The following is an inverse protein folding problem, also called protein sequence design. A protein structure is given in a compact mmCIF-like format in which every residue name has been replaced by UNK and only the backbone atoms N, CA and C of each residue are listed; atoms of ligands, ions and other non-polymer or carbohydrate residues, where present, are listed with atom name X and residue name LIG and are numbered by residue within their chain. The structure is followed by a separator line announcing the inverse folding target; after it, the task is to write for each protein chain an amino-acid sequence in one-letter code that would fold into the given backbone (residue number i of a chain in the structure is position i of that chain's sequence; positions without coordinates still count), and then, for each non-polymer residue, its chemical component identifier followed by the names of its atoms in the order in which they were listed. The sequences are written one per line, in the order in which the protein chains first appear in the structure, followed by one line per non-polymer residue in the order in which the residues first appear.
data_IF_604762399758
#
_entry.id   IF_604762399758
#
_cell.length_a   1.000
_cell.length_b   1.000
_cell.length_c   1.000
_cell.angle_alpha   90.00
_cell.angle_beta   90.00
_cell.angle_gamma   90.00
#
_symmetry.space_group_name_H-M   'P 1'
#
loop_
_entity.id
_entity.type
_entity.pdbx_description
1 polymer ?
#
# COMPACT_ATOMS: atom_id res chain seq x y z
N UNK A 1 -20.83 23.58 -33.20
CA UNK A 1 -22.19 22.68 -32.98
C UNK A 1 -22.02 21.54 -34.73
N UNK A 2 -21.54 22.22 -35.69
CA UNK A 2 -21.45 20.91 -36.85
C UNK A 2 -20.27 20.11 -36.81
N UNK A 3 -19.33 20.44 -36.22
CA UNK A 3 -17.73 19.76 -36.15
C UNK A 3 -18.06 18.75 -34.88
N UNK A 4 -18.69 19.00 -33.98
CA UNK A 4 -19.41 17.88 -32.86
C UNK A 4 -19.90 16.81 -33.21
N UNK A 5 -20.97 17.06 -34.47
CA UNK A 5 -21.77 16.32 -35.04
C UNK A 5 -21.09 15.05 -35.68
N UNK A 6 -20.13 16.04 -36.81
CA UNK A 6 -19.11 15.22 -37.90
C UNK A 6 -18.38 14.04 -36.88
N UNK A 7 -17.35 14.99 -36.27
CA UNK A 7 -16.51 14.14 -35.24
C UNK A 7 -17.27 12.94 -34.07
N UNK A 8 -18.86 13.28 -33.91
CA UNK A 8 -19.77 11.71 -34.05
C UNK A 8 -20.02 10.89 -34.66
N UNK A 9 -20.09 11.44 -35.90
CA UNK A 9 -20.56 10.52 -37.02
C UNK A 9 -19.30 9.86 -37.60
N UNK A 10 -18.28 10.38 -37.44
CA UNK A 10 -16.75 9.49 -38.16
C UNK A 10 -16.22 8.83 -37.03
N UNK A 11 -16.18 8.80 -35.91
CA UNK A 11 -16.37 7.88 -34.74
C UNK A 11 -17.36 6.69 -34.90
N UNK A 12 -18.65 6.98 -34.61
CA UNK A 12 -19.60 5.84 -34.69
C UNK A 12 -19.17 4.95 -36.24
N UNK A 13 -18.66 5.89 -37.61
CA UNK A 13 -18.51 4.74 -38.60
C UNK A 13 -17.13 4.19 -38.44
N UNK A 14 -16.16 4.50 -37.91
CA UNK A 14 -14.89 3.79 -37.68
C UNK A 14 -15.23 2.51 -36.18
N UNK A 15 -15.82 2.86 -35.37
CA UNK A 15 -16.52 1.54 -34.45
C UNK A 15 -16.92 0.33 -35.22
N UNK A 16 -18.26 1.14 -36.65
CA UNK A 16 -18.50 -0.12 -37.21
C UNK A 16 -17.91 -0.53 -38.40
N UNK A 17 -16.82 0.17 -38.62
CA UNK A 17 -15.75 -0.52 -39.52
C UNK A 17 -14.79 -1.77 -38.14
N UNK A 18 -14.56 -1.22 -37.24
CA UNK A 18 -14.10 -2.05 -36.40
C UNK A 18 -14.61 -3.50 -35.95
N UNK A 19 -16.11 -3.31 -36.10
CA UNK A 19 -17.02 -4.84 -35.75
C UNK A 19 -17.17 -5.35 -36.81
N UNK A 20 -17.19 -4.95 -38.09
CA UNK A 20 -16.75 -5.63 -39.79
C UNK A 20 -15.90 -6.25 -39.85
N UNK A 21 -14.48 -5.53 -39.43
CA UNK A 21 -13.23 -6.31 -40.23
C UNK A 21 -12.79 -6.60 -39.13
N UNK A 22 -12.46 -6.64 -37.67
CA UNK A 22 -11.81 -7.16 -36.45
C UNK A 22 -12.97 -8.28 -35.72
N UNK A 23 -13.63 -8.68 -36.40
CA UNK A 23 -14.25 -9.50 -36.06
C UNK A 23 -13.52 -11.21 -35.29
N UNK A 24 -12.83 -12.10 -36.43
CA UNK A 24 -12.21 -12.92 -35.94
C UNK A 24 -10.81 -12.96 -35.35
N UNK A 25 -10.80 -11.43 -35.10
CA UNK A 25 -9.35 -11.15 -34.22
C UNK A 25 -10.31 -11.19 -32.74
N UNK A 26 -11.46 -10.57 -32.62
CA UNK A 26 -12.59 -10.43 -31.36
C UNK A 26 -12.60 -11.89 -30.81
N UNK A 27 -13.28 -12.64 -31.92
CA UNK A 27 -13.41 -14.15 -31.22
C UNK A 27 -12.16 -14.61 -30.85
N UNK A 28 -11.13 -14.51 -31.96
CA UNK A 28 -9.93 -15.26 -30.82
C UNK A 28 -9.53 -14.45 -29.52
N UNK A 29 -9.84 -13.45 -29.13
CA UNK A 29 -9.74 -13.03 -27.91
C UNK A 29 -10.34 -13.42 -27.02
N UNK A 30 -11.58 -13.47 -27.34
CA UNK A 30 -12.63 -14.27 -26.85
C UNK A 30 -12.60 -15.34 -25.78
N UNK A 31 -11.36 -16.63 -27.06
CA UNK A 31 -11.63 -17.60 -26.40
C UNK A 31 -10.31 -17.48 -25.66
N UNK A 32 -9.34 -16.49 -26.02
CA UNK A 32 -8.11 -16.73 -25.04
C UNK A 32 -8.83 -16.46 -23.61
N UNK A 33 -9.81 -15.37 -23.68
CA UNK A 33 -10.43 -14.84 -22.10
C UNK A 33 -11.32 -16.08 -21.22
N UNK A 34 -11.87 -16.59 -21.80
CA UNK A 34 -12.66 -17.68 -21.69
C UNK A 34 -11.99 -19.21 -21.14
N UNK A 35 -11.02 -19.39 -21.78
CA UNK A 35 -9.82 -20.76 -21.89
C UNK A 35 -8.97 -20.02 -20.67
N UNK A 36 -8.50 -18.81 -20.41
CA UNK A 36 -7.58 -18.24 -18.94
C UNK A 36 -8.11 -18.83 -18.07
N UNK A 37 -7.17 -19.68 -17.25
CA UNK A 37 -7.00 -20.34 -16.26
C UNK A 37 -5.90 -20.30 -15.52
N UNK A 38 -5.69 -19.54 -13.95
CA UNK A 38 -4.28 -19.49 -13.28
C UNK A 38 -4.02 -19.90 -12.24
N UNK A 39 -2.94 -20.45 -11.55
CA UNK A 39 -2.47 -21.14 -10.73
C UNK A 39 -1.60 -19.94 -9.84
N UNK A 40 -1.21 -19.31 -10.30
CA UNK A 40 -0.71 -17.82 -9.92
C UNK A 40 -0.70 -16.10 -10.34
N UNK A 41 -0.76 -15.40 -9.42
CA UNK A 41 -1.41 -14.41 -9.70
C UNK A 41 -0.20 -13.84 -10.67
N UNK A 42 1.04 -13.52 -10.55
CA UNK A 42 1.79 -13.65 -11.30
C UNK A 42 2.05 -13.80 -12.67
N UNK A 43 1.00 -14.95 -13.05
CA UNK A 43 1.09 -14.97 -14.70
C UNK A 43 -0.71 -14.18 -15.20
N UNK A 44 -1.34 -14.18 -14.32
CA UNK A 44 -2.77 -13.16 -14.91
C UNK A 44 -1.87 -11.43 -15.27
N UNK A 45 -1.29 -11.08 -14.55
CA UNK A 45 -0.12 -9.67 -14.69
C UNK A 45 0.23 -9.91 -15.85
N UNK A 46 0.84 -10.47 -16.84
CA UNK A 46 1.14 -10.40 -18.26
C UNK A 46 -0.04 -11.10 -18.97
N UNK A 47 -0.78 -11.28 -18.68
CA UNK A 47 -2.02 -11.89 -19.70
C UNK A 47 -2.74 -10.77 -19.93
N UNK A 48 -3.61 -10.26 -18.77
CA UNK A 48 -4.30 -8.59 -18.73
C UNK A 48 -3.58 -7.81 -19.28
N UNK A 49 -2.05 -7.37 -19.30
CA UNK A 49 -1.18 -6.63 -19.98
C UNK A 49 -1.39 -7.05 -21.44
N UNK A 50 -1.27 -8.22 -21.86
CA UNK A 50 -1.20 -8.17 -23.33
C UNK A 50 -2.98 -8.54 -23.75
N UNK A 51 -3.68 -8.54 -22.99
CA UNK A 51 -5.16 -8.61 -23.47
C UNK A 51 -5.76 -6.80 -23.83
N UNK A 52 -4.77 -5.86 -23.01
CA UNK A 52 -5.10 -4.48 -22.98
C UNK A 52 -4.11 -4.24 -24.20
N UNK A 53 -2.87 -4.55 -24.46
CA UNK A 53 -2.10 -3.96 -25.82
C UNK A 53 -2.97 -4.22 -26.71
N UNK A 54 -3.43 -5.74 -26.84
CA UNK A 54 -4.43 -6.22 -28.06
C UNK A 54 -5.62 -5.44 -28.53
N UNK A 55 -6.35 -5.26 -27.18
CA UNK A 55 -7.59 -4.30 -26.95
C UNK A 55 -7.18 -2.65 -27.58
N UNK A 56 -6.05 -2.69 -27.31
CA UNK A 56 -5.58 -1.02 -28.05
C UNK A 56 -5.87 -0.82 -29.08
N UNK A 57 -5.83 -1.97 -29.84
CA UNK A 57 -5.92 -1.80 -31.29
C UNK A 57 -7.27 -0.83 -31.84
N UNK A 58 -8.16 -1.16 -31.14
CA UNK A 58 -10.24 -1.03 -31.25
C UNK A 58 -9.92 0.66 -31.40
N UNK A 59 -10.60 1.36 -31.86
CA UNK A 59 -11.03 2.58 -31.89
C UNK A 59 -11.75 2.48 -30.50
N UNK A 60 -12.99 2.31 -30.06
CA UNK A 60 -13.42 2.41 -29.21
C UNK A 60 -13.84 1.06 -28.21
N UNK A 61 -12.19 0.36 -27.10
CA UNK A 61 -12.89 -0.97 -26.80
C UNK A 61 -14.66 -1.42 -26.28
N UNK A 62 -14.80 -0.60 -25.59
CA UNK A 62 -16.31 -1.22 -25.08
C UNK A 62 -17.84 -0.96 -26.00
N UNK A 63 -17.61 0.24 -26.97
CA UNK A 63 -18.17 0.35 -28.23
C UNK A 63 -18.50 -0.96 -29.13
N UNK A 64 -16.95 -1.44 -29.44
CA UNK A 64 -17.06 -2.05 -30.38
C UNK A 64 -16.68 -3.86 -29.69
N UNK A 65 -16.66 -3.96 -28.34
CA UNK A 65 -17.11 -4.99 -27.78
C UNK A 65 -18.13 -5.85 -27.69
N UNK A 66 -19.12 -4.26 -26.98
CA UNK A 66 -20.47 -5.39 -27.17
C UNK A 66 -21.53 -5.42 -28.35
N UNK A 67 -20.62 -5.40 -29.45
CA UNK A 67 -21.13 -5.97 -30.86
C UNK A 67 -20.52 -7.77 -30.39
N UNK A 68 -19.86 -8.33 -29.76
CA UNK A 68 -19.56 -9.65 -29.98
C UNK A 68 -20.47 -9.84 -28.30
N UNK A 69 -20.11 -11.39 -27.92
CA UNK A 69 -20.18 -12.09 -26.67
C UNK A 69 -18.90 -12.13 -25.89
N UNK A 70 -18.61 -11.05 -25.73
CA UNK A 70 -17.58 -10.35 -24.66
C UNK A 70 -17.50 -10.87 -23.59
N UNK A 71 -16.72 -12.10 -23.00
CA UNK A 71 -17.32 -12.63 -21.35
C UNK A 71 -16.31 -11.35 -20.45
N UNK A 72 -17.08 -10.67 -20.59
CA UNK A 72 -16.98 -8.79 -19.87
C UNK A 72 -16.56 -9.25 -18.56
N UNK A 73 -17.48 -9.91 -17.73
CA UNK A 73 -17.15 -10.78 -16.00
C UNK A 73 -16.29 -10.89 -15.53
N UNK A 74 -15.54 -11.84 -16.72
CA UNK A 74 -14.38 -12.67 -16.84
C UNK A 74 -13.23 -11.54 -16.82
N UNK A 75 -13.16 -10.89 -17.70
CA UNK A 75 -12.13 -10.15 -18.25
C UNK A 75 -11.84 -8.59 -17.27
N UNK A 76 -13.24 -8.15 -16.63
CA UNK A 76 -12.85 -7.39 -15.82
C UNK A 76 -12.79 -7.89 -14.06
N UNK A 77 -13.01 -8.98 -13.74
CA UNK A 77 -12.03 -9.80 -12.57
C UNK A 77 -10.26 -10.03 -12.83
N UNK A 78 -10.06 -10.62 -14.11
CA UNK A 78 -8.72 -10.52 -14.39
C UNK A 78 -8.28 -9.31 -14.22
N UNK A 79 -8.47 -8.08 -14.64
CA UNK A 79 -8.36 -6.85 -14.98
C UNK A 79 -8.15 -6.32 -13.15
N UNK A 80 -9.38 -6.63 -12.56
CA UNK A 80 -9.45 -6.06 -11.51
C UNK A 80 -8.22 -6.97 -10.62
N UNK A 81 -8.15 -8.25 -10.44
CA UNK A 81 -7.39 -8.96 -9.79
C UNK A 81 -5.85 -8.83 -10.05
N UNK A 82 -5.13 -8.33 -11.50
CA UNK A 82 -4.11 -7.69 -11.73
C UNK A 82 -3.51 -6.23 -11.27
N UNK A 83 -4.47 -5.37 -11.64
CA UNK A 83 -4.54 -4.37 -10.76
C UNK A 83 -4.26 -4.23 -9.52
N UNK A 84 -4.41 -4.84 -8.80
CA UNK A 84 -5.31 -5.15 -6.77
C UNK A 84 -3.73 -5.66 -6.30
N UNK A 85 -3.19 -6.43 -7.24
CA UNK A 85 -2.31 -7.26 -6.92
C UNK A 85 -0.96 -6.52 -7.54
N UNK A 86 -1.07 -5.80 -8.39
CA UNK A 86 0.13 -5.19 -8.87
C UNK A 86 -0.08 -3.68 -7.41
N UNK A 87 -0.88 -3.45 -7.12
CA UNK A 87 -0.93 -1.73 -6.58
C UNK A 87 -0.06 -2.67 -4.70
N UNK A 88 -0.37 -3.59 -4.04
CA UNK A 88 -0.36 -4.04 -2.98
C UNK A 88 0.95 -5.16 -3.31
N UNK A 89 1.81 -5.20 -4.45
CA UNK A 89 3.46 -5.25 -4.84
C UNK A 89 4.26 -4.27 -4.92
N UNK A 90 3.42 -3.27 -5.25
CA UNK A 90 3.90 -1.64 -4.98
C UNK A 90 4.05 -0.94 -3.56
N UNK A 91 3.08 -1.37 -2.89
CA UNK A 91 2.80 -0.65 -1.77
C UNK A 91 3.78 -1.30 -0.57
N UNK A 92 4.05 -2.84 -0.93
CA UNK A 92 4.98 -3.81 -0.11
C UNK A 92 6.41 -2.74 -0.42
N UNK A 93 6.95 -2.83 -2.06
CA UNK A 93 8.16 -2.19 -2.21
C UNK A 93 8.33 -1.31 -1.54
N UNK A 94 7.66 -0.09 -1.45
CA UNK A 94 7.57 1.13 -1.03
C UNK A 94 8.18 1.08 0.65
N UNK A 95 7.56 0.34 0.98
CA UNK A 95 7.80 0.07 2.50
C UNK A 95 9.14 -0.18 2.71
N UNK A 96 9.53 -1.91 2.05
CA UNK A 96 10.66 -2.60 2.21
C UNK A 96 11.31 -1.81 1.69
N UNK A 97 11.65 -0.56 0.90
CA UNK A 97 12.36 -0.56 -0.24
C UNK A 97 13.05 0.81 0.99
N UNK A 98 12.05 1.61 1.64
CA UNK A 98 11.98 2.66 2.13
C UNK A 98 13.53 2.77 3.01
N UNK A 99 14.39 3.87 2.67
CA UNK A 99 15.16 4.63 3.45
C UNK A 99 15.41 5.68 4.16
N UNK A 100 15.78 5.93 5.20
CA UNK A 100 15.75 7.08 5.87
C UNK A 100 17.02 7.73 5.60
N UNK A 101 16.70 9.09 5.36
CA UNK A 101 17.95 10.12 5.19
C UNK A 101 18.36 10.89 6.45
N UNK A 102 19.42 10.61 6.58
CA UNK A 102 20.09 11.47 8.22
C UNK A 102 20.13 12.96 7.09
N UNK A 103 20.35 13.30 6.21
CA UNK A 103 20.38 14.82 6.50
C UNK A 103 19.05 15.26 6.20
N UNK A 104 17.35 15.18 6.25
CA UNK A 104 16.30 15.43 6.41
C UNK A 104 15.98 15.73 7.92
N UNK A 105 15.28 16.32 8.04
CA UNK A 105 15.02 17.53 9.58
C UNK A 105 14.38 16.18 9.85
N UNK A 106 14.48 15.27 11.40
CA UNK A 106 13.82 14.85 12.38
C UNK A 106 12.28 14.58 11.73
N UNK A 107 11.73 15.69 12.03
CA UNK A 107 10.11 15.78 12.17
C UNK A 107 9.89 15.58 10.94
N UNK A 108 10.83 15.66 9.68
CA UNK A 108 9.89 15.38 8.34
C UNK A 108 10.37 13.94 7.89
N UNK A 109 11.34 13.48 8.49
CA UNK A 109 11.46 12.13 8.48
C UNK A 109 10.46 11.21 9.24
N UNK A 110 10.58 11.74 10.26
CA UNK A 110 8.94 10.71 11.01
C UNK A 110 7.96 11.03 10.57
N UNK A 111 7.14 12.03 9.99
CA UNK A 111 6.39 12.32 9.32
C UNK A 111 6.00 11.45 8.18
N UNK A 112 7.08 11.15 7.26
CA UNK A 112 6.98 10.09 6.07
C UNK A 112 6.69 8.82 6.12
N UNK A 113 7.21 8.50 7.51
CA UNK A 113 7.35 7.24 7.99
C UNK A 113 6.16 6.88 8.61
N UNK A 114 5.11 7.70 9.30
CA UNK A 114 3.91 7.80 9.67
C UNK A 114 2.87 7.60 8.40
N UNK A 115 2.93 8.71 7.34
CA UNK A 115 2.52 8.33 6.42
C UNK A 115 2.41 7.25 5.48
N UNK A 116 3.50 6.95 5.38
CA UNK A 116 3.46 5.36 4.88
C UNK A 116 3.26 4.43 5.60
N UNK A 117 3.33 4.10 6.87
CA UNK A 117 2.40 3.44 7.73
C UNK A 117 1.04 3.52 7.52
N UNK A 118 0.38 4.91 7.87
CA UNK A 118 -0.54 4.78 6.86
C UNK A 118 -1.85 4.49 6.20
N UNK A 119 -0.61 4.72 4.81
CA UNK A 119 -1.28 3.79 3.68
C UNK A 119 -0.97 2.34 3.91
N UNK A 120 -0.09 1.99 4.76
CA UNK A 120 -0.05 0.02 4.45
C UNK A 120 -1.03 -0.16 5.70
N UNK A 121 -1.96 0.35 6.63
CA UNK A 121 -2.77 0.53 7.61
C UNK A 121 -4.12 -0.03 6.66
N UNK A 122 -4.06 1.34 5.91
CA UNK A 122 -5.55 1.29 4.64
C UNK A 122 -5.57 0.25 3.76
N UNK A 123 -4.06 0.49 3.23
CA UNK A 123 -4.38 -1.06 2.26
C UNK A 123 -4.58 -2.20 2.66
N UNK A 124 -4.04 -2.61 4.01
CA UNK A 124 -4.70 -4.28 4.46
C UNK A 124 -6.21 -3.54 5.01
N UNK A 125 -6.77 -2.91 5.45
CA UNK A 125 -8.50 -2.87 5.83
C UNK A 125 -8.91 -2.54 4.68
N UNK A 126 -8.30 -2.17 3.04
CA UNK A 126 -9.45 -2.42 2.05
C UNK A 126 -9.22 -3.78 1.32
N UNK A 127 -8.51 -4.09 1.18
CA UNK A 127 -7.65 -6.01 0.96
C UNK A 127 -8.77 -6.51 1.97
N UNK A 128 -8.73 -6.49 3.33
CA UNK A 128 -10.01 -7.42 4.18
C UNK A 128 -11.43 -6.79 3.64
N UNK A 129 -11.87 -5.91 3.62
CA UNK A 129 -12.86 -5.43 2.99
C UNK A 129 -13.65 -6.33 1.40
N UNK A 130 -12.94 -6.20 0.79
CA UNK A 130 -12.82 -6.76 -0.58
C UNK A 130 -12.89 -8.08 -0.50
N UNK A 131 -11.97 -8.65 0.27
CA UNK A 131 -11.42 -9.90 0.20
C UNK A 131 -12.75 -11.06 0.35
N UNK A 132 -13.95 -11.03 0.57
CA UNK A 132 -14.97 -11.73 0.86
C UNK A 132 -16.06 -11.48 -0.74
N UNK A 133 -16.08 -10.62 -1.15
CA UNK A 133 -17.16 -10.51 -2.08
C UNK A 133 -15.74 -11.16 -3.55
N UNK A 134 -14.67 -10.75 -4.01
CA UNK A 134 -13.61 -10.80 -4.78
C UNK A 134 -13.26 -11.88 -4.45
N UNK A 135 -13.10 -12.65 -3.62
CA UNK A 135 -12.50 -14.60 -3.26
C UNK A 135 -13.79 -15.69 -4.47
N UNK A 136 -15.29 -15.29 -4.27
CA UNK A 136 -16.04 -15.91 -4.40
C UNK A 136 -16.43 -15.65 -6.22
N UNK A 137 -15.78 -14.70 -6.76
CA UNK A 137 -16.00 -13.94 -8.32
C UNK A 137 -14.68 -14.72 -8.78
N UNK A 138 -13.52 -14.66 -8.03
CA UNK A 138 -12.12 -15.34 -8.69
C UNK A 138 -12.56 -16.41 -8.70
N UNK A 139 -12.81 -17.21 -7.82
CA UNK A 139 -12.73 -18.76 -7.93
C UNK A 139 -13.66 -19.25 -8.70
N UNK A 140 -14.54 -18.66 -9.38
CA UNK A 140 -15.69 -18.92 -10.79
C UNK A 140 -14.66 -19.16 -12.31
N UNK A 141 -14.05 -17.77 -11.91
CA UNK A 141 -12.78 -17.30 -13.19
C UNK A 141 -11.83 -18.07 -13.08
N UNK A 142 -11.73 -18.84 -12.00
CA UNK A 142 -10.04 -19.32 -12.09
C UNK A 142 -8.98 -18.71 -12.06
N UNK A 143 -9.33 -18.11 -11.30
CA UNK A 143 -8.41 -16.80 -10.63
C UNK A 143 -8.04 -16.78 -9.34
N UNK A 144 -6.04 -16.90 -9.20
CA UNK A 144 -5.94 -16.90 -7.80
C UNK A 144 -6.44 -16.18 -6.88
N UNK A 145 -6.07 -16.14 -5.52
CA UNK A 145 -6.88 -15.36 -4.14
C UNK A 145 -5.58 -15.78 -3.09
N UNK A 146 -4.65 -16.94 -3.23
CA UNK A 146 -3.90 -16.89 -2.21
C UNK A 146 -3.13 -15.61 -2.01
N UNK A 147 -2.66 -14.79 -2.72
CA UNK A 147 -2.27 -13.52 -2.63
C UNK A 147 -2.95 -12.47 -1.37
N UNK A 148 -4.33 -12.68 -1.61
CA UNK A 148 -5.26 -11.74 -0.65
C UNK A 148 -5.38 -12.77 0.53
N UNK A 149 -4.87 -13.46 0.79
CA UNK A 149 -5.14 -14.59 2.39
C UNK A 149 -3.44 -13.81 3.91
N UNK A 150 -3.82 -14.36 4.42
CA UNK A 150 -3.25 -13.72 5.08
C UNK A 150 -1.91 -14.32 5.77
N UNK A 151 -1.61 -15.24 4.77
CA UNK A 151 -0.37 -15.71 4.65
C UNK A 151 0.23 -14.79 3.58
N UNK A 152 -0.28 -14.25 2.33
CA UNK A 152 0.08 -13.53 1.37
C UNK A 152 0.37 -12.17 1.84
N UNK A 153 0.36 -10.87 1.30
CA UNK A 153 0.59 -9.93 1.02
C UNK A 153 0.44 -9.21 3.09
N UNK A 154 -0.38 -9.75 3.22
CA UNK A 154 -1.01 -9.35 4.64
C UNK A 154 0.39 -9.23 5.59
N UNK A 155 1.20 -10.68 5.16
CA UNK A 155 2.22 -10.87 6.40
C UNK A 155 3.64 -9.93 5.94
N UNK A 156 3.24 -9.82 4.41
CA UNK A 156 4.95 -8.95 4.04
C UNK A 156 4.50 -7.88 4.28
N UNK A 157 3.31 -6.93 4.01
CA UNK A 157 3.14 -5.38 4.97
C UNK A 157 3.37 -5.23 6.07
N UNK A 158 2.87 -6.65 7.09
CA UNK A 158 3.07 -6.14 8.55
C UNK A 158 4.82 -6.48 9.11
N UNK A 159 5.36 -7.05 7.64
CA UNK A 159 6.91 -7.42 8.77
C UNK A 159 7.34 -5.80 8.00
N UNK A 160 6.66 -5.34 7.09
CA UNK A 160 7.59 -3.86 6.31
C UNK A 160 7.68 -2.92 7.16
N UNK A 161 6.00 -3.18 7.97
CA UNK A 161 5.65 -2.27 8.92
C UNK A 161 6.63 -2.47 10.05
N UNK A 162 6.58 -3.12 10.49
CA UNK A 162 7.64 -3.62 11.80
C UNK A 162 9.28 -3.67 10.99
N UNK A 163 10.15 -3.61 10.07
CA UNK A 163 10.95 -2.72 9.99
C UNK A 163 11.01 -1.31 10.08
N UNK A 164 9.71 -0.32 9.48
CA UNK A 164 9.80 0.89 9.63
C UNK A 164 9.28 1.43 10.89
N UNK A 165 8.88 1.01 11.88
CA UNK A 165 9.11 1.16 12.82
C UNK A 165 10.50 0.65 13.55
N UNK A 166 11.45 -0.08 13.66
CA UNK A 166 12.58 -0.13 14.25
C UNK A 166 13.17 1.19 13.29
N UNK A 167 13.31 1.62 11.84
CA UNK A 167 14.04 3.37 11.62
C UNK A 167 13.57 4.14 12.15
N UNK A 168 12.72 4.49 12.19
CA UNK A 168 11.44 5.31 13.15
C UNK A 168 12.02 5.56 14.44
N UNK A 169 12.46 4.23 15.63
CA UNK A 169 12.79 4.52 16.75
C UNK A 169 13.97 4.33 17.11
N UNK A 170 14.92 4.09 16.05
CA UNK A 170 16.37 4.52 15.78
C UNK A 170 16.36 6.12 15.49
N UNK A 171 15.23 6.66 14.51
CA UNK A 171 15.98 8.16 13.97
C UNK A 171 15.31 8.86 15.76
N UNK A 172 14.25 8.60 15.79
CA UNK A 172 13.98 8.88 17.48
C UNK A 172 15.03 9.27 18.19
N UNK A 173 15.79 8.30 18.49
CA UNK A 173 16.43 7.96 19.62
C UNK A 173 17.77 8.49 18.93
N UNK A 174 18.53 8.80 18.56
CA UNK A 174 19.47 9.80 17.84
C UNK A 174 19.49 11.07 17.64
N UNK A 175 18.00 11.35 17.59
CA UNK A 175 17.71 12.85 17.55
C UNK A 175 17.51 13.14 19.37
N UNK A 176 17.48 12.21 19.72
CA UNK A 176 17.19 12.12 21.43
C UNK A 176 18.84 12.28 21.97
N UNK A 177 20.01 12.25 21.34
CA UNK A 177 21.26 12.42 21.56
C UNK A 177 21.76 13.68 21.16
N UNK A 178 20.64 14.55 20.70
CA UNK A 178 21.43 16.04 20.19
C UNK A 178 20.09 17.35 20.77
N UNK A 179 19.42 16.58 21.61
CA UNK A 179 18.66 17.40 21.89
C UNK A 179 19.08 17.58 23.59
N UNK A 180 19.08 18.90 23.90
CA UNK A 180 19.69 18.90 25.58
C UNK A 180 18.10 19.37 26.47
N UNK A 181 17.16 18.53 26.68
CA UNK A 181 16.45 18.23 28.08
C UNK A 181 15.27 19.04 27.46
N UNK A 182 14.22 18.83 27.84
CA UNK A 182 13.12 19.65 27.72
C UNK A 182 11.84 19.41 27.14
N UNK A 183 10.58 20.27 26.69
CA UNK A 183 9.86 20.18 26.18
C UNK A 183 9.48 18.62 24.48
N UNK A 184 10.77 19.23 23.89
CA UNK A 184 10.95 18.69 23.09
C UNK A 184 10.67 17.43 22.78
N UNK A 185 11.70 17.17 23.78
CA UNK A 185 12.51 15.40 24.08
C UNK A 185 11.61 14.90 24.50
N UNK A 186 10.36 15.32 25.68
CA UNK A 186 9.00 14.50 25.89
C UNK A 186 8.35 13.94 24.95
N UNK A 187 8.15 14.92 24.19
CA UNK A 187 7.38 14.98 22.69
C UNK A 187 7.91 14.37 21.53
N UNK A 188 8.93 14.04 21.78
CA UNK A 188 9.55 13.33 20.67
C UNK A 188 9.51 11.58 21.32
N UNK A 189 9.67 11.42 22.95
CA UNK A 189 9.81 10.14 23.43
C UNK A 189 8.20 9.44 22.88
N UNK A 190 7.04 10.72 23.53
CA UNK A 190 5.74 10.18 23.05
C UNK A 190 5.49 10.02 21.88
N UNK A 191 5.87 10.71 20.98
CA UNK A 191 5.83 9.94 19.43
C UNK A 191 6.34 8.69 18.83
N UNK A 192 7.59 8.91 19.52
CA UNK A 192 8.06 7.53 19.42
C UNK A 192 6.82 6.22 19.88
N UNK A 193 6.99 6.09 20.73
CA UNK A 193 6.46 5.12 21.78
C UNK A 193 4.95 4.79 21.64
N UNK A 194 4.17 5.78 20.94
CA UNK A 194 2.97 6.09 20.43
C UNK A 194 2.88 5.47 18.92
N UNK A 195 3.91 5.41 17.98
CA UNK A 195 4.08 5.08 16.88
C UNK A 195 4.37 3.69 17.07
N UNK A 196 5.38 3.17 17.51
CA UNK A 196 5.99 2.19 17.84
C UNK A 196 4.40 0.93 18.46
N UNK A 197 3.82 1.62 19.33
CA UNK A 197 2.83 0.46 19.80
C UNK A 197 2.04 0.76 18.61
N UNK A 198 1.81 1.37 17.68
CA UNK A 198 0.46 1.26 17.02
C UNK A 198 1.25 0.46 15.72
N UNK A 199 2.17 0.35 15.52
CA UNK A 199 2.67 -0.99 14.25
C UNK A 199 2.91 -2.30 15.55
N UNK A 200 2.94 -2.04 16.46
CA UNK A 200 3.04 -3.84 17.17
C UNK A 200 1.47 -3.92 17.63
N UNK A 201 0.57 -3.28 17.44
CA UNK A 201 -0.88 -3.51 17.61
C UNK A 201 -1.53 -4.07 16.31
N UNK A 202 -0.80 -3.21 15.03
CA UNK A 202 -1.17 -3.62 13.93
C UNK A 202 -0.60 -5.32 13.22
N UNK A 203 1.24 -5.44 13.35
CA UNK A 203 1.84 -6.10 13.25
C UNK A 203 1.28 -7.58 14.07
N UNK A 204 0.80 -7.85 15.31
CA UNK A 204 0.36 -8.67 15.97
C UNK A 204 2.03 -8.59 17.06
N UNK A 205 3.22 -7.92 16.96
CA UNK A 205 4.36 -8.09 17.65
C UNK A 205 5.54 -7.24 16.90
N UNK A 206 6.33 -7.65 17.10
CA UNK A 206 8.54 -6.96 17.13
C UNK A 206 9.02 -8.43 16.75
N UNK A 207 10.00 -8.24 15.31
CA UNK A 207 10.92 -9.05 15.65
C UNK A 207 12.26 -8.67 16.96
N UNK A 208 12.89 -9.63 16.75
CA UNK A 208 14.44 -9.13 17.76
C UNK A 208 15.20 -7.96 17.84
N UNK A 209 15.10 -7.35 16.47
CA UNK A 209 16.04 -6.30 16.68
C UNK A 209 15.29 -4.99 16.57
N UNK A 210 13.80 -4.96 16.02
CA UNK A 210 12.57 -3.72 16.64
C UNK A 210 12.29 -3.77 17.97
N UNK A 211 12.42 -4.90 18.54
CA UNK A 211 12.20 -5.08 19.60
C UNK A 211 13.19 -4.14 20.68
N UNK A 212 14.28 -4.65 20.49
CA UNK A 212 15.74 -3.99 20.83
C UNK A 212 15.96 -2.72 20.54
N UNK A 213 15.41 -2.25 19.58
CA UNK A 213 15.35 -0.34 19.36
C UNK A 213 13.84 0.16 19.99
N UNK A 214 12.64 -1.05 20.16
CA UNK A 214 11.67 -0.52 21.62
C UNK A 214 12.47 -0.30 22.88
N UNK A 215 13.42 -0.79 22.95
CA UNK A 215 13.69 -0.87 24.26
C UNK A 215 14.40 -0.22 24.41
N UNK A 216 15.66 0.30 24.06
CA UNK A 216 16.58 1.46 23.82
C UNK A 216 15.63 2.92 23.74
N UNK A 217 14.54 3.11 23.17
CA UNK A 217 13.82 4.12 23.45
C UNK A 217 13.50 4.42 24.66
N UNK A 218 12.58 3.52 25.10
CA UNK A 218 11.76 3.04 26.59
C UNK A 218 12.93 3.48 27.71
N UNK A 219 14.08 3.05 27.31
CA UNK A 219 15.34 3.18 28.36
C UNK A 219 15.25 4.93 28.52
N UNK A 220 15.59 5.22 27.13
CA UNK A 220 15.80 7.01 27.03
C UNK A 220 14.42 7.45 27.85
N UNK A 221 13.20 7.10 27.43
CA UNK A 221 12.13 7.84 28.31
C UNK A 221 12.06 7.44 29.75
N UNK A 222 12.39 6.49 30.30
CA UNK A 222 12.73 6.97 31.39
C UNK A 222 13.92 7.51 32.90
N UNK A 223 14.76 7.54 31.77
CA UNK A 223 16.34 8.30 31.75
C UNK A 223 15.69 9.98 31.97
N UNK A 224 15.05 10.31 31.10
CA UNK A 224 14.42 11.76 30.73
C UNK A 224 13.42 11.82 32.20
N UNK A 225 12.44 11.06 32.22
CA UNK A 225 11.55 11.02 33.38
C UNK A 225 12.39 11.90 34.85
N UNK A 226 13.56 10.43 34.82
CA UNK A 226 13.81 11.34 36.39
C UNK A 226 14.68 11.95 36.38
N UNK A 227 15.47 12.52 35.77
CA UNK A 227 16.20 13.90 35.20
C UNK A 227 14.55 15.28 35.42
N UNK A 228 13.82 14.76 35.02
CA UNK A 228 12.90 16.14 34.94
C UNK A 228 12.25 15.85 36.55
N UNK A 229 12.24 14.94 36.77
CA UNK A 229 11.66 14.79 38.57
C UNK A 229 12.78 15.32 39.66
N UNK A 230 14.23 15.05 39.30
CA UNK A 230 15.20 15.56 39.82
C UNK A 230 15.50 17.24 39.80
N UNK A 231 15.16 17.69 38.67
CA UNK A 231 15.23 19.42 38.53
C UNK A 231 13.91 20.09 38.94
N UNK A 232 12.97 19.23 39.16
CA UNK A 232 11.73 19.81 40.13
C UNK A 232 11.83 19.84 41.61
N UNK A 233 12.94 18.85 41.98
CA UNK A 233 12.91 18.92 43.63
C UNK A 233 14.03 20.06 43.52
N UNK A 234 14.64 19.98 42.91
CA UNK A 234 15.93 21.11 42.51
C UNK A 234 15.78 22.26 43.09
N UNK A 235 14.47 22.65 42.11
CA UNK A 235 13.68 24.34 42.41
C UNK A 235 12.78 24.22 43.41
N UNK A 236 12.26 23.31 43.68
CA UNK A 236 11.46 22.81 45.13
C UNK A 236 12.53 23.30 46.66
N UNK A 237 13.79 23.06 46.25
CA UNK A 237 14.72 23.28 47.23
C UNK A 237 15.25 24.50 47.70
N UNK A 238 14.98 25.59 46.23
CA UNK A 238 15.82 26.88 46.02
C UNK A 238 14.87 27.77 46.61
N UNK A 239 13.60 27.73 46.83
CA UNK A 239 12.73 28.71 47.33
C UNK A 239 12.43 28.97 48.73
N UNK A 240 13.28 28.66 49.58
CA UNK A 240 13.02 29.26 50.82
C UNK A 240 14.23 30.56 51.58
N UNK A 241 14.45 31.13 50.98
CA UNK A 241 15.14 32.43 52.01
C UNK A 241 14.43 32.66 52.82
N UNK A 242 14.71 32.22 54.32
CA UNK A 242 14.21 32.91 55.74
C UNK A 242 14.45 34.72 55.47
#
# INVERSE_FOLDING_TARGET
MIGEIENRSAHLLAIKTDVETQGDFIRFLIKEVEHAAFTDIEDVVPFVKWLDDELSYLVDERAVLKHFEWPEQKADALREAAFGYCDFKKLESEASSFRDNPRQPCGTALKKMQALFEKLEHGIYNLSRMRESATKRYKVFQIPIEWMMDTGFVTQIKLASVKLAMKYMKRVSAELEMVDGGPEEEELIIQGVRFAFRVHQFAGGFDVETMRAFQELRDKARSCHIQCQNQQHKYVCRSTPC
#
